data_IF_306779484128
#
_entry.id   IF_306779484128
#
_cell.length_a   1.000
_cell.length_b   1.000
_cell.length_c   1.000
_cell.angle_alpha   90.00
_cell.angle_beta   90.00
_cell.angle_gamma   90.00
#
_symmetry.space_group_name_H-M   'P 1'
#
loop_
_entity.id
_entity.type
_entity.pdbx_description
1 polymer ?
#
# COMPACT_ATOMS: atom_id res chain seq x y z
N UNK A 1 9.01 10.88 -18.38
CA UNK A 1 8.63 9.39 -18.35
C UNK A 1 9.26 8.61 -18.67
N UNK A 2 10.23 7.31 -17.53
CA UNK A 2 11.37 6.47 -18.18
C UNK A 2 10.44 5.86 -18.91
N UNK A 3 11.62 5.29 -20.20
CA UNK A 3 11.11 3.92 -21.17
C UNK A 3 11.66 2.80 -20.61
N UNK A 4 11.11 1.52 -21.25
CA UNK A 4 11.13 0.30 -20.63
C UNK A 4 12.04 -0.36 -20.87
N UNK A 5 12.87 0.63 -22.18
CA UNK A 5 14.78 0.35 -22.22
C UNK A 5 15.84 1.07 -21.45
N UNK A 6 15.16 1.99 -21.20
CA UNK A 6 16.01 2.74 -20.02
C UNK A 6 15.62 2.21 -18.40
N UNK A 7 14.23 1.69 -18.12
CA UNK A 7 14.23 1.15 -16.82
C UNK A 7 15.26 -0.17 -16.95
N UNK A 8 15.53 -0.99 -17.98
CA UNK A 8 16.25 -1.68 -18.39
C UNK A 8 17.89 -1.95 -17.48
N UNK A 9 18.32 -0.77 -18.50
CA UNK A 9 19.65 -0.28 -18.22
C UNK A 9 20.14 0.56 -16.54
N UNK A 10 18.38 1.19 -15.98
CA UNK A 10 18.41 1.63 -14.65
C UNK A 10 18.74 0.56 -13.90
N UNK A 11 17.72 -0.88 -14.05
CA UNK A 11 17.58 -1.83 -13.03
C UNK A 11 19.66 -2.68 -13.02
N UNK A 12 20.07 -3.17 -14.56
CA UNK A 12 21.64 -3.14 -14.32
C UNK A 12 22.18 -2.80 -13.49
N UNK A 13 21.93 -1.27 -13.62
CA UNK A 13 23.74 -0.50 -13.12
C UNK A 13 22.93 -0.65 -11.63
N UNK A 14 21.63 -0.80 -10.78
CA UNK A 14 21.43 -0.76 -9.66
C UNK A 14 21.87 -2.40 -9.11
N UNK A 15 21.53 -3.32 -9.71
CA UNK A 15 22.33 -4.71 -8.80
C UNK A 15 23.83 -4.14 -8.82
N UNK A 16 24.52 -3.43 -9.90
CA UNK A 16 25.91 -3.23 -9.95
C UNK A 16 26.66 -2.04 -8.86
N UNK A 17 25.13 -2.24 -8.16
CA UNK A 17 25.35 -0.71 -6.95
C UNK A 17 25.44 0.52 -7.17
N UNK A 18 25.09 1.27 -8.37
CA UNK A 18 25.08 2.27 -8.99
C UNK A 18 23.69 3.23 -7.86
N UNK A 19 23.60 3.74 -7.02
CA UNK A 19 23.11 4.67 -6.45
C UNK A 19 22.59 5.87 -6.85
N UNK A 20 23.10 6.15 -8.24
CA UNK A 20 22.79 6.88 -9.05
C UNK A 20 21.53 6.87 -10.19
N UNK A 21 21.75 5.54 -10.27
CA UNK A 21 20.98 4.94 -11.06
C UNK A 21 19.52 4.65 -10.33
N UNK A 22 19.79 4.14 -8.81
CA UNK A 22 18.77 4.06 -8.06
C UNK A 22 17.86 5.35 -7.73
N UNK A 23 18.54 6.14 -7.57
CA UNK A 23 17.74 7.59 -7.30
C UNK A 23 17.18 8.13 -8.78
N UNK A 24 17.30 7.80 -9.76
CA UNK A 24 16.93 8.31 -10.68
C UNK A 24 15.22 7.27 -11.28
N UNK A 25 15.60 5.57 -10.81
CA UNK A 25 14.59 5.37 -11.06
C UNK A 25 13.65 5.80 -9.98
N UNK A 26 13.88 5.70 -8.86
CA UNK A 26 13.03 5.80 -7.51
C UNK A 26 12.17 7.84 -7.65
N UNK A 27 13.33 8.67 -8.43
CA UNK A 27 12.59 9.89 -8.42
C UNK A 27 11.51 9.67 -10.20
N UNK A 28 11.82 9.38 -10.52
CA UNK A 28 10.85 9.21 -12.11
C UNK A 28 9.11 8.66 -11.41
N UNK A 29 9.41 7.81 -10.42
CA UNK A 29 8.06 6.70 -9.84
C UNK A 29 7.62 7.72 -8.70
N UNK A 30 8.35 8.83 -8.21
CA UNK A 30 7.50 9.33 -6.86
C UNK A 30 5.89 9.61 -6.85
N UNK A 31 5.51 10.33 -8.24
CA UNK A 31 4.32 10.62 -8.08
C UNK A 31 3.11 9.11 -8.56
N UNK A 32 3.60 8.12 -8.72
CA UNK A 32 2.93 6.96 -8.78
C UNK A 32 2.50 6.93 -7.10
N UNK A 33 3.78 6.93 -6.69
CA UNK A 33 3.55 6.33 -4.40
C UNK A 33 2.80 7.06 -4.02
N UNK A 34 2.48 8.52 -4.78
CA UNK A 34 1.12 9.31 -4.36
C UNK A 34 -0.12 8.96 -4.71
N UNK A 35 -0.24 8.42 -5.60
CA UNK A 35 -1.51 8.23 -6.80
C UNK A 35 -2.04 6.45 -5.59
N UNK A 36 -1.03 5.61 -4.96
CA UNK A 36 -1.05 4.84 -4.51
C UNK A 36 -1.45 4.83 -2.99
N UNK A 37 -0.69 5.94 -2.47
CA UNK A 37 -0.57 6.26 -0.72
C UNK A 37 -1.85 7.01 -0.77
N UNK A 38 -2.69 7.79 -1.59
CA UNK A 38 -3.95 8.45 -1.45
C UNK A 38 -4.96 7.48 -1.19
N UNK A 39 -5.00 6.35 -1.75
CA UNK A 39 -6.05 5.53 -1.71
C UNK A 39 -5.66 4.87 0.09
N UNK A 40 -5.10 5.06 0.81
CA UNK A 40 -4.95 4.86 2.10
C UNK A 40 -5.16 5.47 3.62
N UNK A 41 -5.48 6.78 2.92
CA UNK A 41 -5.88 8.08 3.44
C UNK A 41 -7.08 7.97 4.74
N UNK A 42 -7.33 8.69 5.89
CA UNK A 42 -8.05 8.74 7.16
C UNK A 42 -7.93 7.02 7.54
N UNK A 43 -6.82 6.20 7.47
CA UNK A 43 -6.68 5.35 8.40
C UNK A 43 -5.88 5.25 9.76
N UNK A 44 -5.37 6.50 10.00
CA UNK A 44 -4.95 6.60 11.07
C UNK A 44 -3.24 7.17 11.00
N UNK A 45 -2.83 7.57 10.04
CA UNK A 45 -1.67 8.06 9.18
C UNK A 45 -2.13 9.20 8.77
N UNK A 46 -0.77 10.51 8.58
CA UNK A 46 -0.91 11.29 7.68
C UNK A 46 -0.58 11.15 6.37
N UNK A 47 -1.37 11.80 5.19
CA UNK A 47 -1.08 11.54 3.98
C UNK A 47 0.84 12.07 3.75
N UNK A 48 1.56 12.46 4.58
CA UNK A 48 2.77 12.78 3.94
C UNK A 48 3.51 11.15 4.92
N UNK A 49 2.92 10.47 5.66
CA UNK A 49 3.52 9.45 6.09
C UNK A 49 2.86 8.69 5.17
N UNK A 50 2.09 7.95 4.98
CA UNK A 50 1.92 7.19 3.85
C UNK A 50 2.75 7.45 2.72
N UNK A 51 3.04 8.33 1.98
CA UNK A 51 4.11 8.73 1.15
C UNK A 51 5.62 8.10 1.42
N UNK A 52 5.50 8.76 2.56
CA UNK A 52 7.16 8.32 3.31
C UNK A 52 7.34 6.52 3.35
N UNK A 53 6.76 6.24 3.96
CA UNK A 53 6.11 4.72 4.23
C UNK A 53 6.26 4.18 2.44
N UNK A 54 5.58 4.58 1.59
CA UNK A 54 5.06 3.88 0.33
C UNK A 54 6.38 4.10 -0.32
N UNK A 55 7.26 5.17 -0.39
CA UNK A 55 8.27 5.71 -0.33
C UNK A 55 9.68 4.80 -0.07
N UNK A 56 9.94 4.23 0.99
CA UNK A 56 10.18 3.09 1.31
C UNK A 56 10.60 1.82 0.79
N UNK A 57 8.83 1.64 0.52
CA UNK A 57 8.60 0.50 -0.36
C UNK A 57 8.95 0.26 -1.65
N UNK A 58 8.82 1.84 -2.46
CA UNK A 58 9.59 1.43 -3.66
C UNK A 58 11.25 1.27 -3.80
N UNK A 59 11.76 2.11 -2.81
CA UNK A 59 13.31 1.99 -2.85
C UNK A 59 13.67 0.31 -2.48
N UNK A 60 12.61 -0.65 -1.57
CA UNK A 60 13.04 -1.90 -1.38
C UNK A 60 12.22 -2.87 -2.77
N UNK A 61 11.57 -1.94 -3.39
CA UNK A 61 11.29 -3.01 -5.08
C UNK A 61 12.23 -2.51 -5.82
N UNK A 62 13.00 -1.73 -6.44
CA UNK A 62 13.72 -1.01 -6.49
C UNK A 62 15.24 -1.76 -6.54
N UNK A 63 15.22 -2.51 -5.54
CA UNK A 63 16.66 -3.08 -5.43
C UNK A 63 16.41 -4.46 -6.04
N UNK A 64 15.24 -4.76 -5.48
CA UNK A 64 14.80 -6.41 -6.02
C UNK A 64 14.41 -6.72 -7.22
N UNK A 65 14.10 -5.68 -8.10
CA UNK A 65 13.48 -5.34 -9.28
C UNK A 65 14.37 -6.48 -10.35
N UNK A 66 13.66 -7.37 -11.11
CA UNK A 66 14.91 -8.20 -11.94
C UNK A 66 14.03 -7.69 -13.73
N UNK A 67 14.73 -7.45 -13.98
CA UNK A 67 14.27 -6.63 -15.28
C UNK A 67 13.98 -8.09 -16.66
N UNK A 68 15.05 -8.80 -16.31
CA UNK A 68 14.89 -10.29 -17.05
C UNK A 68 13.07 -10.86 -17.67
N UNK A 69 12.21 -10.70 -16.43
CA UNK A 69 10.86 -11.09 -16.34
C UNK A 69 10.35 -10.57 -17.37
N UNK A 70 10.01 -9.35 -18.09
CA UNK A 70 9.69 -8.60 -18.97
C UNK A 70 8.04 -8.14 -18.61
N UNK A 71 8.30 -7.59 -17.47
CA UNK A 71 7.33 -6.82 -16.80
C UNK A 71 7.62 -5.21 -16.20
N UNK A 72 7.31 -4.13 -17.07
CA UNK A 72 7.14 -3.17 -16.17
C UNK A 72 7.52 -2.77 -14.77
N UNK A 73 8.76 -1.80 -14.39
CA UNK A 73 8.84 -1.78 -12.74
C UNK A 73 7.81 -1.57 -11.81
N UNK A 74 6.79 -0.95 -12.43
CA UNK A 74 5.52 -0.14 -12.08
C UNK A 74 4.66 -1.42 -11.58
N UNK A 75 4.50 -2.63 -12.09
CA UNK A 75 4.14 -3.66 -12.03
C UNK A 75 4.61 -4.20 -10.67
N UNK A 76 5.65 -4.22 -10.49
CA UNK A 76 6.16 -4.91 -9.64
C UNK A 76 5.96 -4.00 -8.51
N UNK A 77 6.88 -2.93 -8.09
CA UNK A 77 6.83 -1.63 -7.33
C UNK A 77 5.56 -1.84 -6.28
N UNK A 78 4.27 -2.15 -7.24
CA UNK A 78 2.83 -1.53 -6.37
C UNK A 78 2.65 -2.66 -5.32
N UNK A 79 3.26 -3.86 -5.24
CA UNK A 79 3.18 -5.10 -4.44
C UNK A 79 3.95 -4.30 -3.03
N UNK A 80 4.97 -3.92 -3.61
CA UNK A 80 6.32 -3.34 -2.37
C UNK A 80 5.67 -2.10 -2.03
N UNK A 81 5.30 -1.26 -2.43
CA UNK A 81 4.81 -0.03 -1.72
C UNK A 81 2.99 -0.10 -0.91
N UNK A 82 2.24 -1.35 -1.76
CA UNK A 82 1.03 -1.31 -0.48
C UNK A 82 1.43 -2.16 0.50
N UNK A 83 2.86 -2.93 0.82
CA UNK A 83 3.01 -4.07 1.83
C UNK A 83 3.95 -2.52 3.24
N UNK A 84 4.69 -1.59 2.73
CA UNK A 84 5.15 -0.84 3.25
C UNK A 84 4.51 0.04 4.34
N UNK A 85 2.67 0.26 2.86
CA UNK A 85 2.14 1.11 3.73
C UNK A 85 1.32 0.45 5.15
N UNK A 86 0.67 -0.44 4.40
CA UNK A 86 0.07 -1.62 5.49
C UNK A 86 0.63 -1.82 6.80
N UNK A 87 1.95 -2.25 6.51
CA UNK A 87 2.60 -2.35 7.39
C UNK A 87 2.71 -1.15 8.31
N UNK A 88 2.96 -0.08 7.85
CA UNK A 88 2.75 1.05 8.71
C UNK A 88 1.95 1.13 9.24
N UNK A 89 0.95 1.17 8.86
CA UNK A 89 -0.78 1.33 9.81
C UNK A 89 -0.92 0.61 10.68
N UNK A 90 -0.11 -0.75 10.64
CA UNK A 90 -0.20 -1.68 11.39
C UNK A 90 0.36 -1.58 12.64
N UNK A 91 1.61 -0.84 12.33
CA UNK A 91 2.36 -0.30 13.81
C UNK A 91 2.07 0.99 14.14
N UNK A 92 1.69 1.55 13.62
CA UNK A 92 2.13 3.54 13.44
C UNK A 92 0.85 3.89 13.80
N UNK A 93 -1.11 3.48 13.25
CA UNK A 93 -2.07 4.04 13.10
C UNK A 93 -2.75 4.44 15.19
N UNK A 94 -2.37 3.67 15.36
CA UNK A 94 -2.71 3.25 16.78
C UNK A 94 -1.61 3.80 18.22
N UNK A 95 -2.50 4.50 19.08
CA UNK A 95 -1.74 4.87 19.91
C UNK A 95 -1.36 3.90 21.07
N UNK A 96 -1.33 2.59 21.15
CA UNK A 96 -0.98 1.27 21.78
C UNK A 96 -0.91 0.34 20.88
N UNK A 97 0.22 0.46 20.43
CA UNK A 97 1.00 -0.89 19.32
C UNK A 97 0.82 -2.18 19.80
N UNK A 98 0.05 -3.27 18.52
CA UNK A 98 -0.09 -4.40 18.66
C UNK A 98 0.59 -5.61 17.70
N UNK A 99 0.85 -6.42 18.03
CA UNK A 99 1.71 -7.35 17.17
C UNK A 99 0.79 -7.66 16.10
N UNK A 100 1.69 -7.74 15.02
CA UNK A 100 1.21 -8.05 13.36
C UNK A 100 0.20 -8.77 13.49
N UNK A 101 -0.05 -9.74 13.92
CA UNK A 101 0.05 -11.75 13.94
C UNK A 101 -1.58 -11.69 14.73
N UNK A 102 -1.87 -10.79 15.51
CA UNK A 102 -3.09 -10.32 16.29
C UNK A 102 -4.08 -9.25 15.34
N UNK A 103 -3.51 -8.36 14.36
CA UNK A 103 -4.33 -7.30 13.61
C UNK A 103 -5.24 -8.05 12.95
N UNK A 104 -5.02 -9.29 12.15
CA UNK A 104 -6.07 -9.92 10.95
C UNK A 104 -6.89 -10.32 11.51
N UNK A 105 -6.86 -10.87 13.04
CA UNK A 105 -8.09 -11.28 13.43
C UNK A 105 -8.95 -10.10 14.33
N UNK A 106 -8.78 -8.51 14.55
CA UNK A 106 -9.24 -7.24 14.39
C UNK A 106 -10.28 -7.06 13.58
N UNK A 107 -9.23 -7.10 12.23
CA UNK A 107 -9.68 -6.64 10.99
C UNK A 107 -10.97 -7.82 10.62
N UNK A 108 -10.85 -8.73 10.71
CA UNK A 108 -12.02 -9.97 10.83
C UNK A 108 -13.29 -9.61 11.57
N UNK A 109 -12.96 -9.10 12.76
CA UNK A 109 -14.07 -8.98 13.76
C UNK A 109 -14.46 -7.75 13.09
N UNK A 110 -13.96 -6.52 13.11
CA UNK A 110 -14.33 -5.35 12.65
C UNK A 110 -15.02 -5.23 11.79
N UNK A 111 -14.90 -5.98 10.27
CA UNK A 111 -15.94 -6.57 9.60
C UNK A 111 -17.17 -7.38 9.98
N UNK A 112 -17.04 -8.14 10.51
CA UNK A 112 -18.51 -9.21 11.32
C UNK A 112 -19.33 -8.29 11.92
N UNK A 113 -18.84 -7.45 12.55
CA UNK A 113 -19.65 -6.10 13.57
C UNK A 113 -20.23 -5.54 12.26
N UNK A 114 -19.47 -4.65 11.62
CA UNK A 114 -20.41 -4.00 10.53
C UNK A 114 -21.47 -4.69 9.84
N UNK A 115 -20.78 -6.12 9.30
CA UNK A 115 -22.27 -6.61 8.63
C UNK A 115 -23.12 -7.50 9.30
N UNK A 116 -23.05 -7.08 10.50
CA UNK A 116 -24.27 -7.76 11.36
C UNK A 116 -24.97 -6.09 11.44
N UNK A 117 -24.42 -5.01 12.25
CA UNK A 117 -25.01 -3.86 12.00
C UNK A 117 -26.00 -3.30 11.26
N UNK A 118 -25.27 -3.75 9.63
CA UNK A 118 -26.16 -3.56 8.63
C UNK A 118 -27.17 -4.37 8.28
N UNK A 119 -26.96 -5.60 8.99
CA UNK A 119 -28.27 -6.43 8.56
C UNK A 119 -29.44 -6.24 9.77
N UNK A 120 -28.97 -5.92 10.72
CA UNK A 120 -29.50 -5.47 12.21
C UNK A 120 -30.57 -4.31 11.58
N UNK A 121 -30.00 -3.30 11.33
CA UNK A 121 -30.80 -2.24 10.25
C UNK A 121 -31.67 -2.14 9.58
N UNK A 122 -31.39 -3.16 8.70
CA UNK A 122 -32.24 -3.41 7.59
C UNK A 122 -33.15 -4.34 8.12
N UNK A 123 -33.22 -5.01 9.11
CA UNK A 123 -34.27 -6.04 9.72
C UNK A 123 -34.72 -5.10 10.18
N UNK A 124 -34.95 -3.99 11.23
CA UNK A 124 -35.55 -3.18 11.79
C UNK A 124 -36.04 -2.18 11.33
N UNK A 125 -35.96 -2.07 9.63
CA UNK A 125 -36.71 -0.86 8.85
C UNK A 125 -37.50 -2.09 8.23
N UNK A 126 -37.27 -2.71 7.61
CA UNK A 126 -38.62 -4.18 7.22
C UNK A 126 -39.55 -3.98 8.19
N UNK A 127 -39.30 -4.62 9.23
CA UNK A 127 -40.27 -4.82 10.62
C UNK A 127 -41.18 -3.67 10.50
N UNK A 128 -40.82 -2.41 10.51
CA UNK A 128 -41.78 -1.41 9.86
C UNK A 128 -42.07 -1.09 9.22
N UNK A 129 -42.56 -1.37 8.19
CA UNK A 129 -42.77 -1.78 7.13
C UNK A 129 -44.12 -2.47 6.86
N UNK A 130 -43.98 -3.32 7.81
CA UNK A 130 -44.59 -4.76 7.89
C UNK A 130 -45.94 -4.45 8.96
N UNK A 131 -45.94 -3.50 9.53
CA UNK A 131 -46.67 -2.80 11.19
C UNK A 131 -48.00 -1.72 10.14
N UNK A 132 -47.19 -1.26 9.27
CA UNK A 132 -47.79 -0.24 8.61
C UNK A 132 -49.05 -0.67 7.29
#
# INVERSE_FOLDING_TARGET
MITADEEVDLAQRIKQGDQKALDKLVKANLRFVVSVAKQYQNQGLSLSDLINEGNAGLVKAAKRFDETRGFKFISYAVWWIRQSILQALAQQSRIVRLPLNKIGSISKINKAYSYLEQTHERLQARTKLQII
#
